data_IF_773048535350
#
_entry.id   IF_773048535350
#
_cell.length_a   1.000
_cell.length_b   1.000
_cell.length_c   1.000
_cell.angle_alpha   90.00
_cell.angle_beta   90.00
_cell.angle_gamma   90.00
#
_symmetry.space_group_name_H-M   'P 1'
#
loop_
_entity.id
_entity.type
_entity.pdbx_description
1 polymer ?
#
# COMPACT_ATOMS: atom_id res chain seq x y z
N UNK A 1 -10.49 -24.27 -32.30
CA UNK A 1 -11.27 -24.69 -31.07
C UNK A 1 -9.74 -24.37 -30.32
N UNK A 2 -8.43 -24.25 -30.79
CA UNK A 2 -7.75 -23.27 -29.65
C UNK A 2 -7.72 -21.80 -29.17
N UNK A 3 -8.34 -21.27 -29.90
CA UNK A 3 -8.16 -19.77 -29.49
C UNK A 3 -9.28 -20.05 -28.44
N UNK A 4 -10.36 -20.36 -28.40
CA UNK A 4 -11.59 -20.53 -27.30
C UNK A 4 -10.53 -21.17 -25.73
N UNK A 5 -10.01 -21.92 -26.13
CA UNK A 5 -9.27 -22.53 -24.90
C UNK A 5 -8.64 -21.54 -24.34
N UNK A 6 -7.77 -20.88 -24.80
CA UNK A 6 -7.15 -19.42 -24.68
C UNK A 6 -7.70 -18.47 -23.68
N UNK A 7 -8.97 -18.31 -24.77
CA UNK A 7 -10.01 -17.05 -24.02
C UNK A 7 -10.40 -17.93 -23.04
N UNK A 8 -11.07 -18.77 -22.38
CA UNK A 8 -11.02 -19.36 -21.34
C UNK A 8 -10.06 -18.84 -20.11
N UNK A 9 -8.91 -19.88 -20.00
CA UNK A 9 -7.62 -19.85 -19.95
C UNK A 9 -7.43 -18.59 -18.82
N UNK A 10 -7.31 -17.62 -19.86
CA UNK A 10 -7.42 -16.00 -19.67
C UNK A 10 -8.05 -15.49 -18.22
N UNK A 11 -9.30 -15.82 -18.82
CA UNK A 11 -10.53 -15.10 -18.16
C UNK A 11 -10.22 -15.53 -16.40
N UNK A 12 -10.19 -17.28 -16.23
CA UNK A 12 -10.26 -17.53 -15.34
C UNK A 12 -8.80 -17.31 -14.42
N UNK A 13 -7.22 -16.64 -15.28
CA UNK A 13 -6.52 -16.39 -14.63
C UNK A 13 -6.78 -15.06 -14.17
N UNK A 14 -7.54 -14.03 -14.93
CA UNK A 14 -7.78 -12.15 -14.71
C UNK A 14 -8.18 -12.72 -13.14
N UNK A 15 -9.75 -13.73 -13.07
CA UNK A 15 -10.22 -13.61 -12.09
C UNK A 15 -9.65 -14.09 -10.73
N UNK A 16 -8.93 -15.01 -10.71
CA UNK A 16 -7.77 -15.39 -9.38
C UNK A 16 -6.85 -14.83 -9.46
N UNK A 17 -6.23 -13.98 -10.06
CA UNK A 17 -5.46 -12.62 -9.55
C UNK A 17 -6.39 -11.50 -9.20
N UNK A 18 -7.45 -11.34 -9.15
CA UNK A 18 -8.81 -10.36 -8.47
C UNK A 18 -9.07 -10.89 -7.44
N UNK A 19 -9.56 -12.58 -7.00
CA UNK A 19 -9.66 -12.97 -6.12
C UNK A 19 -8.87 -13.26 -4.81
N UNK A 20 -6.92 -13.09 -5.55
CA UNK A 20 -6.15 -12.89 -5.07
C UNK A 20 -5.50 -11.66 -3.69
N UNK A 21 -5.98 -10.52 -5.16
CA UNK A 21 -5.58 -8.94 -4.56
C UNK A 21 -6.48 -9.15 -3.36
N UNK A 22 -7.81 -9.08 -3.87
CA UNK A 22 -8.86 -8.34 -3.05
C UNK A 22 -9.41 -9.22 -1.42
N UNK A 23 -9.36 -10.82 -1.56
CA UNK A 23 -9.11 -11.10 -0.86
C UNK A 23 -8.05 -12.08 0.14
N UNK A 24 -6.90 -11.39 -0.40
CA UNK A 24 -5.87 -12.14 0.42
C UNK A 24 -4.76 -11.40 0.91
N UNK A 25 -4.50 -9.82 -0.04
CA UNK A 25 -3.89 -8.82 0.50
C UNK A 25 -4.23 -7.82 0.70
N UNK A 26 -5.28 -7.20 -0.10
CA UNK A 26 -6.18 -6.01 0.14
C UNK A 26 -7.50 -5.83 0.73
N UNK A 27 -7.86 -5.72 1.77
CA UNK A 27 -9.38 -5.84 2.76
C UNK A 27 -10.15 -4.56 2.93
N UNK A 28 -9.69 -3.45 1.68
CA UNK A 28 -10.22 -2.21 1.90
C UNK A 28 -11.09 -2.50 0.71
N UNK A 29 -12.32 -1.27 0.35
CA UNK A 29 -13.12 -1.34 -0.21
C UNK A 29 -12.66 0.12 -1.77
N UNK A 30 -12.36 1.05 -1.14
CA UNK A 30 -11.63 2.55 -1.40
C UNK A 30 -10.31 3.42 -0.25
N UNK A 31 -9.74 3.87 -1.16
CA UNK A 31 -9.45 5.23 -0.76
C UNK A 31 -9.17 6.38 -0.93
N UNK A 32 -10.00 7.11 -0.19
CA UNK A 32 -9.83 8.59 -0.10
C UNK A 32 -8.95 9.17 -0.15
N UNK A 33 -8.57 10.29 -0.84
CA UNK A 33 -7.43 11.15 -0.53
C UNK A 33 -7.81 12.54 -0.48
N UNK A 34 -6.95 13.05 0.59
CA UNK A 34 -7.49 14.45 0.98
C UNK A 34 -6.13 15.38 0.19
N UNK A 35 -7.02 15.92 0.33
CA UNK A 35 -6.04 17.73 -0.33
C UNK A 35 -4.73 17.90 0.66
N UNK A 36 -3.64 18.21 0.27
CA UNK A 36 -2.66 18.55 1.57
C UNK A 36 -2.54 19.96 1.87
N UNK A 37 -3.88 20.91 1.47
CA UNK A 37 -4.05 22.25 2.11
C UNK A 37 -4.87 22.30 3.24
N UNK A 38 -5.89 20.73 3.49
CA UNK A 38 -6.53 20.80 4.27
C UNK A 38 -6.26 20.89 5.85
N UNK A 39 -6.99 21.72 6.43
CA UNK A 39 -6.92 22.20 7.75
C UNK A 39 -6.97 21.12 8.98
N UNK A 40 -6.99 21.36 9.75
CA UNK A 40 -6.80 20.36 11.19
C UNK A 40 -8.32 20.15 11.43
N UNK A 41 -9.27 21.07 11.29
CA UNK A 41 -10.32 20.92 11.97
C UNK A 41 -11.33 20.49 10.59
N UNK A 42 -11.42 20.74 9.40
CA UNK A 42 -12.13 20.23 8.63
C UNK A 42 -11.84 18.71 8.32
N UNK A 43 -10.40 18.44 8.68
CA UNK A 43 -9.31 16.89 8.88
C UNK A 43 -10.71 16.18 10.19
N UNK A 44 -10.60 16.56 11.00
CA UNK A 44 -11.28 16.55 11.84
C UNK A 44 -12.85 15.87 12.05
N UNK A 45 -13.40 16.93 11.15
CA UNK A 45 -14.92 16.79 10.65
C UNK A 45 -14.89 15.72 9.58
N UNK A 46 -14.22 15.59 8.87
CA UNK A 46 -14.36 14.39 7.90
C UNK A 46 -13.66 12.64 8.72
N UNK A 47 -13.06 12.89 9.83
CA UNK A 47 -13.05 11.58 10.50
C UNK A 47 -14.23 11.07 11.34
N UNK A 48 -14.67 12.29 11.61
CA UNK A 48 -16.15 12.16 12.95
C UNK A 48 -17.13 11.56 11.64
N UNK A 49 -17.76 12.14 10.82
CA UNK A 49 -18.49 12.31 9.53
C UNK A 49 -18.32 10.45 9.26
N UNK A 50 -16.87 10.60 9.12
CA UNK A 50 -16.42 8.38 8.84
C UNK A 50 -16.95 7.63 10.00
N UNK A 51 -16.46 7.98 10.94
CA UNK A 51 -16.76 7.59 12.32
C UNK A 51 -18.27 7.06 12.44
N UNK A 52 -19.28 8.30 11.98
CA UNK A 52 -20.42 8.11 12.39
C UNK A 52 -21.13 7.33 11.25
N UNK A 53 -20.81 7.12 9.80
CA UNK A 53 -20.87 6.55 8.92
C UNK A 53 -21.39 5.00 8.92
N UNK A 54 -22.79 4.58 8.98
CA UNK A 54 -23.54 3.55 9.47
C UNK A 54 -22.94 2.26 8.27
N UNK A 55 -22.71 2.74 7.02
CA UNK A 55 -22.06 1.79 6.15
C UNK A 55 -21.04 1.43 6.26
N UNK A 56 -19.96 2.38 6.71
CA UNK A 56 -18.35 1.50 6.91
C UNK A 56 -18.44 0.68 7.92
N UNK A 57 -17.28 0.06 7.81
CA UNK A 57 -16.73 -1.84 8.99
C UNK A 57 -15.75 -0.87 9.79
N UNK A 58 -15.11 -0.21 8.95
CA UNK A 58 -13.45 0.09 9.51
C UNK A 58 -13.13 1.12 8.39
N UNK A 59 -12.23 2.11 8.94
CA UNK A 59 -11.01 2.89 8.26
C UNK A 59 -9.99 3.04 9.20
N UNK A 60 -8.84 3.54 7.99
CA UNK A 60 -7.51 3.57 8.52
C UNK A 60 -6.67 4.89 7.63
N UNK A 61 -6.09 6.01 8.17
CA UNK A 61 -5.33 6.68 7.92
C UNK A 61 -4.25 6.45 7.08
N UNK A 62 -3.72 6.95 6.01
CA UNK A 62 -2.24 6.61 5.57
C UNK A 62 -1.78 7.59 5.04
N UNK A 63 -0.41 8.18 5.21
CA UNK A 63 0.11 9.14 3.94
C UNK A 63 0.70 8.10 2.69
N UNK A 64 -0.10 8.38 1.76
CA UNK A 64 0.37 7.73 0.17
C UNK A 64 0.53 8.62 -0.93
N UNK A 65 1.84 8.35 -1.07
CA UNK A 65 2.83 9.53 -2.03
C UNK A 65 3.52 8.42 -2.93
N UNK A 66 3.19 9.53 -4.16
CA UNK A 66 4.02 8.75 -5.80
C UNK A 66 5.38 9.13 -5.59
N UNK A 67 6.56 8.24 -5.45
CA UNK A 67 7.71 8.38 -5.49
C UNK A 67 8.64 7.86 -6.48
N UNK A 68 9.61 7.94 -6.60
CA UNK A 68 10.92 7.17 -7.46
C UNK A 68 11.71 6.41 -6.36
N UNK A 69 12.02 5.49 -6.69
CA UNK A 69 12.70 4.53 -6.30
C UNK A 69 13.68 3.99 -7.29
N UNK A 70 15.37 3.46 -6.88
CA UNK A 70 16.44 3.36 -7.75
C UNK A 70 17.37 2.05 -6.89
N UNK A 71 17.63 1.40 -7.99
CA UNK A 71 18.38 0.20 -7.54
C UNK A 71 19.71 1.07 -8.30
N UNK A 72 21.01 -0.11 -8.41
CA UNK A 72 21.82 0.35 -9.06
C UNK A 72 21.85 0.00 -10.46
N UNK A 73 20.87 -0.64 -10.95
CA UNK A 73 20.72 -1.01 -12.73
C UNK A 73 19.61 -0.03 -12.66
N UNK A 74 18.29 0.50 -12.14
CA UNK A 74 17.05 0.62 -12.78
C UNK A 74 16.23 1.75 -11.55
N UNK A 75 15.43 2.33 -12.42
CA UNK A 75 14.71 3.00 -11.68
C UNK A 75 12.95 3.58 -11.83
N UNK A 76 11.96 3.06 -11.08
CA UNK A 76 10.93 3.35 -11.00
C UNK A 76 9.98 3.75 -10.35
N UNK A 77 8.80 4.54 -10.30
CA UNK A 77 7.66 4.61 -9.79
C UNK A 77 7.11 3.85 -8.34
N UNK A 78 6.82 4.37 -8.05
CA UNK A 78 6.65 3.43 -6.26
C UNK A 78 5.38 4.09 -5.63
N UNK A 79 3.72 3.58 -4.91
CA UNK A 79 3.40 4.35 -3.93
C UNK A 79 4.15 3.95 -2.76
N UNK A 80 4.48 5.27 -2.08
CA UNK A 80 5.00 5.04 -0.72
C UNK A 80 4.10 5.06 0.09
N UNK A 81 3.54 4.39 1.29
CA UNK A 81 2.60 4.01 2.05
C UNK A 81 2.99 3.78 3.45
N UNK A 82 2.57 4.72 4.28
CA UNK A 82 2.77 4.75 5.64
C UNK A 82 1.85 4.84 6.96
N UNK A 83 1.61 4.09 7.19
CA UNK A 83 0.29 3.63 8.31
C UNK A 83 0.45 4.42 9.69
N UNK A 84 -0.82 5.13 9.91
CA UNK A 84 -0.75 5.97 11.16
C UNK A 84 -0.60 5.23 12.16
N UNK A 85 -1.55 4.10 12.24
CA UNK A 85 -1.38 2.38 12.57
C UNK A 85 -0.97 1.42 12.65
N UNK A 86 0.57 0.93 12.54
CA UNK A 86 0.69 -0.49 12.07
C UNK A 86 -0.06 -1.77 13.07
N UNK A 87 -0.85 -1.32 13.78
CA UNK A 87 -1.74 -2.59 13.92
C UNK A 87 -2.96 -2.10 13.31
N UNK A 88 -3.71 -1.52 13.24
CA UNK A 88 -4.85 -1.32 12.28
C UNK A 88 -4.52 -1.22 10.98
N UNK A 89 -3.17 -1.42 10.08
CA UNK A 89 -3.15 -1.57 9.17
C UNK A 89 -3.34 -3.15 8.96
N UNK A 90 -3.01 -3.60 9.83
CA UNK A 90 -3.09 -5.08 9.34
C UNK A 90 -4.45 -6.20 9.07
N UNK A 91 -5.49 -5.04 9.60
CA UNK A 91 -6.74 -5.55 9.14
C UNK A 91 -7.25 -4.97 7.79
N UNK A 92 -6.33 -4.10 7.39
CA UNK A 92 -6.71 -3.95 5.80
C UNK A 92 -6.27 -4.27 4.57
N UNK A 93 -4.60 -4.25 5.21
CA UNK A 93 -3.28 -4.75 4.31
C UNK A 93 -2.31 -6.50 4.90
N UNK A 94 -2.86 -7.29 3.99
CA UNK A 94 -1.70 -8.48 4.08
C UNK A 94 0.04 -8.55 3.79
N UNK A 95 0.89 -8.46 4.63
CA UNK A 95 2.35 -8.28 4.01
C UNK A 95 2.64 -10.40 4.05
N UNK A 96 2.52 -10.89 2.90
CA UNK A 96 3.09 -12.35 2.70
C UNK A 96 4.07 -12.44 1.76
N UNK A 97 4.80 -13.76 1.68
CA UNK A 97 5.22 -14.14 0.84
C UNK A 97 4.23 -15.15 -0.01
N UNK A 98 4.51 -14.49 -1.26
CA UNK A 98 3.71 -15.95 -2.78
C UNK A 98 4.65 -17.36 -2.47
N UNK A 99 5.76 -17.63 -1.95
CA UNK A 99 6.24 -19.15 -2.38
C UNK A 99 6.36 -19.77 -1.38
N UNK A 100 5.96 -19.03 0.12
CA UNK A 100 6.11 -19.44 1.25
C UNK A 100 4.79 -19.19 2.52
N UNK A 101 4.86 -19.59 3.59
CA UNK A 101 3.89 -19.37 4.51
C UNK A 101 4.27 -18.06 5.55
N UNK A 102 5.33 -17.27 5.35
CA UNK A 102 5.60 -16.37 5.42
C UNK A 102 4.89 -15.49 5.93
N UNK A 103 4.78 -14.48 6.88
CA UNK A 103 4.28 -13.11 6.81
C UNK A 103 5.06 -11.87 7.94
N UNK A 104 4.82 -11.09 6.84
CA UNK A 104 5.68 -10.59 7.07
C UNK A 104 5.13 -8.76 8.12
N UNK A 105 5.50 -8.20 8.64
CA UNK A 105 5.62 -6.55 9.67
C UNK A 105 6.42 -5.57 9.52
N UNK A 106 5.76 -4.38 9.25
CA UNK A 106 6.48 -3.12 9.25
C UNK A 106 7.65 -3.18 10.10
N UNK A 107 9.10 -2.90 10.31
CA UNK A 107 9.64 -3.00 10.90
C UNK A 107 11.07 -2.01 10.54
N UNK A 108 11.30 -1.92 11.79
CA UNK A 108 11.92 -0.50 12.10
C UNK A 108 13.55 -0.50 11.17
N UNK A 109 13.74 0.54 10.70
CA UNK A 109 15.26 0.70 9.48
C UNK A 109 14.88 -0.24 7.97
N UNK A 110 13.88 -0.87 8.12
CA UNK A 110 13.53 -1.79 6.92
C UNK A 110 12.15 -1.49 6.46
N UNK A 111 12.16 -1.69 4.69
CA UNK A 111 11.05 -1.35 4.01
C UNK A 111 10.74 -2.37 3.85
N UNK A 112 9.25 -2.73 3.32
CA UNK A 112 8.52 -3.93 2.32
C UNK A 112 8.16 -3.61 1.25
N UNK A 113 8.91 -4.12 0.03
CA UNK A 113 8.76 -4.00 -1.75
C UNK A 113 7.67 -5.00 -2.14
N UNK A 114 7.20 -4.55 -2.88
CA UNK A 114 5.91 -5.37 -3.62
C UNK A 114 7.12 -5.97 -4.78
N UNK A 115 6.55 -7.68 -4.79
CA UNK A 115 7.40 -8.33 -5.74
C UNK A 115 7.83 -8.09 -7.04
N UNK A 116 6.74 -7.66 -7.74
CA UNK A 116 7.02 -7.01 -9.32
C UNK A 116 7.83 -6.03 -9.09
N UNK A 117 8.09 -5.09 -7.86
CA UNK A 117 8.79 -3.77 -8.26
C UNK A 117 10.26 -4.25 -7.93
N UNK A 118 10.15 -5.75 -6.70
CA UNK A 118 11.88 -5.81 -6.98
C UNK A 118 12.29 -6.21 -7.99
N UNK A 119 11.19 -7.14 -8.62
CA UNK A 119 12.13 -7.75 -10.10
C UNK A 119 12.41 -6.50 -10.91
N UNK A 120 11.75 -5.39 -11.17
CA UNK A 120 11.84 -4.37 -11.90
C UNK A 120 13.29 -3.64 -11.23
N UNK A 121 13.52 -3.69 -10.08
CA UNK A 121 14.75 -3.12 -9.69
C UNK A 121 16.08 -4.32 -9.55
N UNK A 122 15.65 -5.67 -10.06
CA UNK A 122 16.39 -6.51 -9.91
C UNK A 122 17.04 -6.45 -8.48
N UNK A 123 16.47 -6.74 -7.46
CA UNK A 123 16.75 -6.28 -6.56
C UNK A 123 15.84 -7.27 -5.06
N UNK A 124 16.90 -7.44 -4.05
CA UNK A 124 16.33 -8.78 -3.04
C UNK A 124 15.83 -8.22 -1.50
N UNK A 125 16.01 -9.20 -1.12
CA UNK A 125 15.91 -8.93 0.62
C UNK A 125 17.25 -8.75 1.35
N UNK A 126 17.74 -7.77 2.30
CA UNK A 126 18.90 -7.04 1.98
C UNK A 126 19.64 -6.37 1.62
N UNK A 127 19.18 -5.73 0.61
CA UNK A 127 19.58 -4.85 -0.80
C UNK A 127 19.47 -3.10 -0.21
N UNK A 128 19.89 -2.37 -0.59
CA UNK A 128 19.91 -0.90 -0.36
C UNK A 128 19.24 -0.78 -1.88
N UNK A 129 18.06 0.40 -1.66
CA UNK A 129 17.38 1.37 -2.63
C UNK A 129 17.23 2.47 -2.22
N UNK A 130 17.52 3.76 -3.11
CA UNK A 130 17.84 5.04 -2.94
C UNK A 130 16.34 5.31 -2.89
N UNK A 131 15.10 6.03 -2.56
CA UNK A 131 14.13 6.61 -2.42
C UNK A 131 14.25 8.48 -2.88
N UNK A 132 13.85 8.40 -3.90
CA UNK A 132 13.79 10.31 -4.54
C UNK A 132 12.26 10.91 -4.33
N UNK A 133 12.59 11.79 -3.52
CA UNK A 133 10.96 12.50 -3.00
C UNK A 133 11.97 13.85 -3.85
N UNK A 134 10.58 14.18 -4.50
CA UNK A 134 11.67 15.47 -5.26
C UNK A 134 11.24 16.96 -4.15
N UNK A 135 10.66 16.75 -3.19
CA UNK A 135 11.00 18.06 -2.21
C UNK A 135 12.18 17.56 -1.22
N UNK A 136 12.10 16.30 -0.50
CA UNK A 136 12.76 15.95 0.30
C UNK A 136 14.32 15.52 -0.08
N UNK A 137 14.51 15.49 -1.19
CA UNK A 137 15.86 14.76 -1.54
C UNK A 137 15.96 12.81 -1.65
N UNK A 138 16.98 12.52 -1.58
CA UNK A 138 17.06 10.96 -1.90
C UNK A 138 17.53 10.80 -0.31
N UNK A 139 17.15 9.16 -0.48
CA UNK A 139 17.05 8.52 1.03
C UNK A 139 17.37 7.12 0.69
N UNK A 140 18.54 6.60 1.33
CA UNK A 140 18.96 5.16 1.58
C UNK A 140 17.79 3.96 2.36
N UNK A 141 17.21 2.86 1.72
CA UNK A 141 16.70 2.31 2.47
C UNK A 141 17.16 0.90 2.63
N UNK A 142 16.97 -0.04 3.49
CA UNK A 142 17.30 -1.71 3.62
C UNK A 142 15.96 -2.29 3.25
N UNK A 143 15.66 -3.22 2.59
CA UNK A 143 14.71 -4.41 2.06
C UNK A 143 14.62 -5.54 2.72
N UNK A 144 13.93 -4.90 3.89
CA UNK A 144 13.16 -5.94 5.13
C UNK A 144 12.55 -7.10 4.53
N UNK A 145 11.90 -7.39 3.79
CA UNK A 145 10.52 -8.23 3.30
C UNK A 145 10.00 -7.88 1.64
N UNK A 146 10.25 -9.22 1.35
CA UNK A 146 9.40 -8.57 -0.44
C UNK A 146 8.10 -9.14 -0.48
N UNK A 147 7.07 -8.48 -0.40
CA UNK A 147 5.59 -8.83 -0.42
C UNK A 147 4.43 -9.26 -1.49
N UNK A 148 3.87 -10.40 -1.60
CA UNK A 148 3.01 -10.87 -2.81
C UNK A 148 2.25 -9.55 -3.02
N UNK A 149 2.26 -9.19 -4.26
CA UNK A 149 0.93 -8.25 -4.54
C UNK A 149 0.84 -8.12 -6.36
N UNK A 150 -0.14 -8.17 -6.67
CA UNK A 150 -1.10 -8.07 -8.16
C UNK A 150 -0.73 -7.18 -8.99
N UNK A 151 -1.77 -5.57 -8.30
CA UNK A 151 -1.94 -4.57 -8.42
C UNK A 151 -1.22 -3.37 -7.40
N UNK A 152 -0.67 -2.56 -8.66
CA UNK A 152 0.23 -1.33 -8.13
C UNK A 152 1.64 -1.77 -7.93
N UNK A 153 2.49 -1.13 -7.33
CA UNK A 153 3.92 -1.31 -6.92
C UNK A 153 3.66 0.03 -5.25
N UNK A 154 4.28 -0.63 -4.76
CA UNK A 154 4.45 -0.32 -3.57
C UNK A 154 5.19 -0.66 -2.31
N UNK A 155 5.86 0.82 -1.84
CA UNK A 155 6.78 1.02 -0.63
C UNK A 155 6.29 0.84 0.71
N UNK A 156 6.60 -0.18 1.85
CA UNK A 156 5.74 0.33 2.42
C UNK A 156 7.01 0.46 3.79
N UNK A 157 6.98 1.34 4.41
CA UNK A 157 7.82 1.67 5.68
C UNK A 157 6.43 1.94 7.48
N UNK A 158 6.96 1.72 8.36
CA UNK A 158 6.51 2.57 8.86
C UNK A 158 6.71 3.75 9.84
N UNK A 159 6.05 4.25 10.62
CA UNK A 159 6.42 5.59 11.03
C UNK A 159 7.73 5.63 11.75
N UNK A 160 8.41 4.98 12.41
CA UNK A 160 9.57 5.38 12.84
C UNK A 160 10.50 5.14 12.03
N UNK A 161 10.15 4.70 11.31
CA UNK A 161 11.42 4.47 9.78
C UNK A 161 10.90 5.70 8.93
N UNK A 162 10.25 6.34 8.85
CA UNK A 162 9.86 7.31 8.14
C UNK A 162 10.50 8.83 8.92
N UNK A 163 10.02 8.56 10.32
CA UNK A 163 10.64 10.27 10.65
C UNK A 163 12.22 9.68 10.62
N UNK A 164 12.81 8.54 11.28
CA UNK A 164 14.17 8.80 10.83
C UNK A 164 14.70 9.38 9.86
N UNK A 165 14.30 8.85 8.57
CA UNK A 165 14.34 9.42 7.23
C UNK A 165 14.45 10.58 6.77
N UNK A 166 13.16 11.44 7.19
CA UNK A 166 12.68 12.78 6.78
C UNK A 166 13.07 13.57 8.16
N UNK A 167 13.24 13.51 9.52
CA UNK A 167 13.26 13.91 10.62
C UNK A 167 11.96 14.61 11.06
N UNK A 168 10.73 14.37 10.31
CA UNK A 168 9.17 14.60 11.61
C UNK A 168 8.19 13.55 11.10
N UNK A 169 7.11 13.70 11.97
CA UNK A 169 6.01 12.27 11.55
C UNK A 169 5.71 12.26 9.83
N UNK A 170 5.06 11.67 9.23
CA UNK A 170 4.35 11.64 8.01
C UNK A 170 2.90 12.54 8.51
N UNK A 171 2.18 13.11 7.62
CA UNK A 171 1.07 14.04 7.37
C UNK A 171 0.24 13.01 6.58
N UNK A 172 -0.47 12.31 6.97
CA UNK A 172 -1.55 11.55 6.65
C UNK A 172 -2.32 12.38 5.75
N UNK A 173 -2.30 11.54 4.43
CA UNK A 173 -3.17 12.03 3.49
C UNK A 173 -3.99 11.45 2.42
N UNK A 174 -4.78 10.24 2.99
CA UNK A 174 -5.20 9.35 1.99
C UNK A 174 -5.88 8.01 3.51
N UNK A 175 -7.06 7.74 2.93
CA UNK A 175 -7.97 7.27 3.92
C UNK A 175 -8.18 5.71 3.65
N UNK A 176 -8.03 4.90 4.10
CA UNK A 176 -8.29 3.19 3.57
C UNK A 176 -9.60 2.70 4.21
N UNK A 177 -10.61 2.84 3.48
CA UNK A 177 -12.03 2.62 3.60
C UNK A 177 -12.62 1.21 3.87
N UNK A 178 -12.90 0.33 4.92
CA UNK A 178 -13.87 -0.63 4.28
C UNK A 178 -15.25 -0.81 4.45
N UNK A 179 -16.21 -1.04 3.83
CA UNK A 179 -17.58 -1.31 3.71
C UNK A 179 -18.10 -2.36 4.57
N UNK A 180 -19.40 -2.31 5.24
CA UNK A 180 -19.91 -3.95 4.98
C UNK A 180 -20.42 -4.56 4.13
N UNK A 181 -20.61 -5.45 4.52
CA UNK A 181 -21.30 -6.87 3.71
C UNK A 181 -22.01 -6.41 2.76
N UNK A 182 -22.61 -5.94 1.76
CA UNK A 182 -23.44 -5.61 1.09
C UNK A 182 -23.68 -3.67 0.76
N UNK A 183 -22.55 -3.17 1.44
CA UNK A 183 -22.88 -1.30 1.08
C UNK A 183 -21.67 -1.02 0.45
N UNK A 184 -21.21 -1.92 -0.29
CA UNK A 184 -19.84 -1.82 -1.04
C UNK A 184 -20.14 -0.41 -1.92
N UNK A 185 -21.65 -0.57 -2.92
CA UNK A 185 -21.85 0.10 -3.91
C UNK A 185 -22.33 1.77 -3.33
N UNK A 186 -22.23 2.01 -1.60
CA UNK A 186 -22.72 3.12 -1.34
C UNK A 186 -21.69 4.42 -1.05
N UNK A 187 -20.44 4.08 -1.63
CA UNK A 187 -19.30 4.61 -1.92
C UNK A 187 -19.35 5.44 -3.25
N UNK A 188 -20.33 5.71 -4.23
CA UNK A 188 -20.90 6.89 -5.02
C UNK A 188 -21.36 7.07 -4.66
N UNK A 189 -22.34 7.50 -3.54
CA UNK A 189 -22.67 8.90 -2.61
C UNK A 189 -21.91 9.71 -2.11
#
# INVERSE_FOLDING_TARGET
MALLLVGFGLKDCIYEIVDLQYEKIQFYDATAYMNDTIDKEEKNQILDELEADSALDDFTQVRMQKLKVKSESDESSVYLVVPESEEELKSFLSFHSRTSDETYTLAEDKVILTEKMSQILAVNVGDTITIKDDDKGEREVVIGAICENYMGHYLYLSNDTYEELYGAPPKYNSILLRMKDGQEDSIEE
#
